data_IF_245345199917
#
_entry.id   IF_245345199917
#
_cell.length_a   1.000
_cell.length_b   1.000
_cell.length_c   1.000
_cell.angle_alpha   90.00
_cell.angle_beta   90.00
_cell.angle_gamma   90.00
#
_symmetry.space_group_name_H-M   'P 1'
#
loop_
_entity.id
_entity.type
_entity.pdbx_description
1 polymer ?
#
# COMPACT_ATOMS: atom_id res chain seq x y z
N UNK A 1 9.45 21.70 -69.72
CA UNK A 1 9.28 20.63 -69.13
C UNK A 1 9.66 21.00 -67.51
N UNK A 2 8.58 21.24 -66.46
CA UNK A 2 8.40 21.65 -65.19
C UNK A 2 8.26 20.56 -64.47
N UNK A 3 8.68 20.29 -63.53
CA UNK A 3 8.94 18.88 -62.85
C UNK A 3 8.26 20.07 -61.43
N UNK A 4 7.25 19.13 -60.99
CA UNK A 4 6.41 19.99 -59.76
C UNK A 4 7.27 19.27 -58.97
N UNK A 5 8.00 19.20 -57.39
CA UNK A 5 8.16 18.73 -56.36
C UNK A 5 6.69 18.59 -55.14
N UNK A 6 6.00 17.60 -55.39
CA UNK A 6 4.91 17.56 -54.43
C UNK A 6 6.04 17.18 -52.91
N UNK A 7 5.79 17.99 -52.03
CA UNK A 7 5.93 18.23 -50.74
C UNK A 7 5.19 17.34 -49.88
N UNK A 8 5.33 16.23 -49.29
CA UNK A 8 4.18 15.13 -48.28
C UNK A 8 4.96 15.82 -47.21
N UNK A 9 4.09 16.97 -46.50
CA UNK A 9 4.12 17.01 -45.12
C UNK A 9 3.60 15.70 -44.11
N UNK A 10 4.53 14.77 -43.58
CA UNK A 10 4.28 13.96 -42.90
C UNK A 10 3.87 14.71 -41.13
N UNK A 11 1.96 14.64 -40.76
CA UNK A 11 2.02 14.61 -39.62
C UNK A 11 2.36 13.87 -38.68
N UNK A 12 3.32 14.65 -37.51
CA UNK A 12 3.22 13.88 -36.30
C UNK A 12 1.96 13.78 -35.21
N UNK A 13 1.45 13.00 -35.31
CA UNK A 13 0.42 12.56 -34.25
C UNK A 13 1.18 11.90 -33.29
N UNK A 14 1.65 13.58 -31.94
CA UNK A 14 2.36 13.20 -30.99
C UNK A 14 1.12 12.36 -29.95
N UNK A 15 0.93 11.09 -29.83
CA UNK A 15 0.16 10.79 -29.11
C UNK A 15 0.62 11.06 -27.36
N UNK A 16 0.04 11.89 -26.82
CA UNK A 16 0.59 12.58 -25.47
C UNK A 16 -0.22 11.59 -24.47
N UNK A 17 -0.06 10.54 -24.44
CA UNK A 17 -0.07 9.74 -23.20
C UNK A 17 -0.67 10.25 -21.71
N UNK A 18 -1.74 10.68 -21.51
CA UNK A 18 -2.22 11.72 -20.28
C UNK A 18 -1.41 10.71 -19.10
N UNK A 19 -1.01 10.82 -18.75
CA UNK A 19 -0.52 10.70 -17.10
C UNK A 19 -1.48 11.07 -16.53
N UNK A 20 -2.21 10.06 -15.80
CA UNK A 20 -3.62 10.38 -14.80
C UNK A 20 -2.41 11.44 -13.69
N UNK A 21 -2.81 12.39 -13.96
CA UNK A 21 -2.08 13.56 -12.35
C UNK A 21 -2.68 12.82 -11.27
N UNK A 22 -1.60 12.75 -10.63
CA UNK A 22 -2.28 12.65 -8.74
C UNK A 22 -3.18 13.59 -8.62
N UNK A 23 -4.37 13.32 -7.87
CA UNK A 23 -5.60 14.50 -7.86
C UNK A 23 -5.46 14.28 -6.28
N UNK A 24 -5.60 16.02 -5.79
CA UNK A 24 -5.51 16.55 -4.38
C UNK A 24 -7.18 15.97 -3.95
N UNK A 25 -7.22 16.14 -2.74
CA UNK A 25 -8.16 15.98 -2.07
C UNK A 25 -9.15 17.06 -2.42
N UNK A 26 -11.06 16.53 -2.36
CA UNK A 26 -11.51 17.86 -2.91
C UNK A 26 -12.46 17.67 -1.68
N UNK A 27 -12.50 17.01 -0.97
CA UNK A 27 -13.36 17.14 0.16
C UNK A 27 -13.44 18.16 0.86
N UNK A 28 -14.15 18.82 1.94
CA UNK A 28 -14.29 20.03 2.35
C UNK A 28 -15.05 19.36 3.91
N UNK A 29 -15.09 20.49 5.05
CA UNK A 29 -15.87 20.24 6.01
C UNK A 29 -15.12 19.82 6.98
N UNK A 30 -13.77 18.67 6.54
CA UNK A 30 -13.55 17.66 7.71
C UNK A 30 -12.87 18.18 8.77
N UNK A 31 -13.11 17.73 9.86
CA UNK A 31 -12.10 18.18 11.55
C UNK A 31 -11.03 17.37 11.45
N UNK A 32 -10.15 18.84 11.85
CA UNK A 32 -8.99 18.40 11.78
C UNK A 32 -8.29 17.36 13.23
N UNK A 33 -8.11 15.94 13.54
CA UNK A 33 -7.90 14.97 14.81
C UNK A 33 -6.71 15.79 15.35
N UNK A 34 -6.37 16.47 15.86
CA UNK A 34 -5.26 16.91 17.20
C UNK A 34 -4.22 15.22 17.23
N UNK A 35 -2.65 15.58 16.82
CA UNK A 35 -2.22 14.36 17.25
C UNK A 35 -0.40 14.52 16.97
N UNK A 36 0.06 13.91 17.73
CA UNK A 36 1.89 14.10 17.93
C UNK A 36 2.60 13.21 17.39
N UNK A 37 3.77 13.11 16.78
CA UNK A 37 4.60 12.07 16.43
C UNK A 37 5.53 12.22 18.00
N UNK A 38 5.76 10.78 17.72
CA UNK A 38 6.84 10.55 18.87
C UNK A 38 8.35 10.29 17.90
N UNK A 39 9.12 11.41 18.59
CA UNK A 39 10.72 11.20 18.47
C UNK A 39 11.38 10.07 18.19
N UNK A 40 12.02 9.90 17.82
CA UNK A 40 12.95 8.81 17.25
C UNK A 40 12.97 7.56 17.89
N UNK A 41 11.46 7.06 17.53
CA UNK A 41 10.66 5.55 17.37
C UNK A 41 11.46 4.99 18.13
N UNK A 42 12.27 4.12 16.68
CA UNK A 42 12.69 3.06 16.25
C UNK A 42 14.70 3.16 17.10
N UNK A 43 14.85 2.54 17.49
CA UNK A 43 16.25 2.29 17.68
C UNK A 43 16.77 1.23 16.98
N UNK A 44 17.33 1.95 16.22
CA UNK A 44 18.68 0.99 15.40
C UNK A 44 19.63 0.28 15.93
N UNK A 45 20.42 -0.88 15.03
CA UNK A 45 21.73 -1.02 16.03
C UNK A 45 22.82 -0.20 15.27
N UNK A 46 24.04 0.23 15.80
CA UNK A 46 24.72 0.77 15.38
C UNK A 46 25.25 0.25 14.05
N UNK A 47 25.33 1.59 13.26
CA UNK A 47 26.07 1.36 12.14
C UNK A 47 24.83 1.16 10.94
N UNK A 48 23.68 0.84 11.53
CA UNK A 48 22.31 0.43 10.97
C UNK A 48 21.52 1.87 10.66
N UNK A 49 20.46 2.10 9.34
CA UNK A 49 20.04 2.87 9.01
C UNK A 49 18.58 2.20 8.28
N UNK A 50 17.41 2.99 8.22
CA UNK A 50 16.81 2.62 7.02
C UNK A 50 16.24 3.36 6.02
N UNK A 51 16.19 2.79 4.74
CA UNK A 51 16.50 3.68 3.54
C UNK A 51 14.66 3.75 3.57
N UNK A 52 14.39 3.53 2.31
CA UNK A 52 12.83 3.73 2.03
C UNK A 52 12.06 2.86 2.85
N UNK A 53 11.37 3.04 3.82
CA UNK A 53 10.75 2.38 5.18
C UNK A 53 9.07 2.72 3.94
N UNK A 54 9.05 1.06 3.02
CA UNK A 54 7.44 1.39 2.30
C UNK A 54 6.78 0.76 3.32
N UNK A 55 6.61 -0.40 4.31
CA UNK A 55 5.91 -0.71 4.70
C UNK A 55 6.05 -1.42 6.32
N UNK A 56 5.17 -1.14 7.12
CA UNK A 56 5.25 -1.44 8.52
C UNK A 56 3.66 -2.35 8.84
N UNK A 57 4.07 -3.09 9.60
CA UNK A 57 2.92 -3.89 9.93
C UNK A 57 3.34 -4.29 11.85
N UNK A 58 2.45 -4.63 12.70
CA UNK A 58 2.41 -4.78 13.80
C UNK A 58 1.79 -6.29 14.34
N UNK A 59 2.60 -7.19 15.41
CA UNK A 59 1.91 -8.42 15.25
C UNK A 59 0.69 -7.80 16.73
N UNK A 60 0.12 -9.30 17.24
CA UNK A 60 -0.61 -9.24 18.56
C UNK A 60 0.12 -8.77 19.98
N UNK A 61 1.78 -9.12 19.78
CA UNK A 61 2.47 -8.64 20.67
C UNK A 61 2.98 -7.18 20.68
N UNK A 62 2.59 -6.64 19.57
CA UNK A 62 2.63 -5.03 19.22
C UNK A 62 4.07 -4.91 18.98
N UNK A 63 4.73 -6.19 18.40
CA UNK A 63 5.96 -5.91 17.70
C UNK A 63 6.24 -5.44 16.47
N UNK A 64 7.04 -4.85 15.80
CA UNK A 64 7.15 -3.70 14.98
C UNK A 64 7.81 -4.56 13.66
N UNK A 65 6.71 -4.67 12.41
CA UNK A 65 8.29 -5.31 11.31
C UNK A 65 8.05 -3.72 10.18
N UNK A 66 9.09 -3.62 9.98
CA UNK A 66 9.69 -2.78 9.03
C UNK A 66 10.48 -3.30 7.80
N UNK A 67 9.48 -3.32 6.83
CA UNK A 67 10.12 -3.64 5.39
C UNK A 67 10.59 -2.32 4.54
N UNK A 68 11.79 -2.40 4.11
CA UNK A 68 12.29 -1.27 3.44
C UNK A 68 13.65 -1.92 2.48
N UNK A 69 13.77 -0.75 1.30
CA UNK A 69 14.90 -0.71 0.47
C UNK A 69 15.85 0.35 0.68
N UNK A 70 17.03 -0.14 0.37
CA UNK A 70 18.55 0.45 0.76
C UNK A 70 19.17 -0.05 -0.19
N UNK A 71 20.50 -0.64 0.33
CA UNK A 71 21.37 -1.16 -0.79
C UNK A 71 20.70 -2.73 -0.77
N UNK A 72 19.89 -3.00 -0.28
CA UNK A 72 19.49 -4.59 -0.51
C UNK A 72 18.06 -4.25 0.46
N UNK A 73 17.09 -5.18 -0.10
CA UNK A 73 15.85 -5.08 0.91
C UNK A 73 15.72 -5.98 1.96
N UNK A 74 15.59 -5.61 3.18
CA UNK A 74 15.46 -5.95 4.37
C UNK A 74 14.27 -6.10 5.38
N UNK A 75 13.93 -7.15 5.98
CA UNK A 75 12.97 -6.74 7.07
C UNK A 75 13.38 -6.87 8.09
N UNK A 76 13.11 -5.81 9.25
CA UNK A 76 13.38 -5.61 10.64
C UNK A 76 12.05 -6.10 11.46
N UNK A 77 12.35 -6.42 12.68
CA UNK A 77 11.53 -6.85 13.42
C UNK A 77 12.15 -6.14 14.64
N UNK A 78 10.96 -5.14 15.38
CA UNK A 78 11.34 -4.51 16.80
C UNK A 78 10.25 -4.60 17.61
N UNK A 79 10.49 -4.78 18.63
CA UNK A 79 9.56 -4.48 19.83
C UNK A 79 8.48 -3.33 20.36
N UNK A 80 7.41 -3.31 20.89
CA UNK A 80 6.63 -2.74 20.83
C UNK A 80 7.18 -1.02 21.53
N UNK A 81 8.38 -1.02 22.14
CA UNK A 81 9.06 0.45 22.59
C UNK A 81 9.92 0.65 21.15
N UNK A 82 9.84 0.17 19.92
CA UNK A 82 11.11 0.48 19.29
C UNK A 82 12.30 -0.21 19.50
N UNK A 83 12.55 -1.16 20.01
CA UNK A 83 13.94 -1.81 20.14
C UNK A 83 14.01 -2.95 19.27
N UNK A 84 15.38 -2.83 18.45
CA UNK A 84 15.74 -3.93 17.28
C UNK A 84 15.52 -5.34 17.98
N UNK A 85 14.94 -5.94 17.38
CA UNK A 85 15.46 -7.59 17.97
C UNK A 85 15.70 -8.36 16.73
N UNK A 86 15.58 -8.24 15.58
CA UNK A 86 16.26 -9.21 14.41
C UNK A 86 16.27 -8.53 13.21
N UNK A 87 17.04 -9.39 12.01
CA UNK A 87 16.63 -9.05 10.95
C UNK A 87 15.67 -10.25 10.35
N UNK A 88 14.71 -10.46 9.78
CA UNK A 88 14.24 -11.76 8.89
C UNK A 88 14.08 -12.12 7.53
N UNK A 89 14.88 -13.28 7.34
CA UNK A 89 14.82 -13.50 5.70
C UNK A 89 16.71 -12.63 5.45
N UNK A 90 17.46 -12.83 6.58
CA UNK A 90 18.20 -12.01 6.02
C UNK A 90 18.93 -13.11 4.39
N UNK A 91 19.67 -12.14 3.48
CA UNK A 91 19.92 -13.09 2.32
C UNK A 91 18.81 -14.22 1.75
N UNK A 92 17.48 -13.71 1.73
CA UNK A 92 16.44 -14.36 1.16
C UNK A 92 16.11 -13.91 -0.22
N UNK A 93 16.24 -15.37 -1.11
CA UNK A 93 15.86 -14.94 -2.46
C UNK A 93 14.73 -14.20 -3.35
N UNK A 94 13.66 -14.26 -2.01
CA UNK A 94 12.48 -13.23 -2.65
C UNK A 94 12.21 -12.37 -2.19
N UNK A 95 13.74 -11.46 -2.14
CA UNK A 95 14.01 -10.12 -1.38
C UNK A 95 14.82 -9.23 -2.50
N UNK A 96 14.05 -8.78 -3.40
CA UNK A 96 14.81 -7.56 -3.95
C UNK A 96 14.36 -6.29 -3.87
N UNK A 97 13.19 -5.84 -4.41
CA UNK A 97 12.09 -4.82 -4.19
C UNK A 97 10.69 -4.53 -3.25
N UNK A 98 11.44 -4.33 -2.20
CA UNK A 98 9.79 -4.29 -0.86
C UNK A 98 8.79 -3.41 -1.29
N UNK A 99 7.56 -3.98 -1.13
CA UNK A 99 6.60 -3.17 -1.60
C UNK A 99 5.77 -3.09 -0.05
N UNK A 100 5.26 -4.27 0.61
CA UNK A 100 4.18 -4.57 1.30
C UNK A 100 4.88 -5.06 2.18
N UNK A 101 4.44 -5.38 3.76
CA UNK A 101 4.12 -5.96 5.02
C UNK A 101 3.11 -6.17 5.57
N UNK A 102 2.19 -7.47 6.31
CA UNK A 102 1.56 -7.51 6.52
C UNK A 102 1.37 -8.55 7.76
N UNK A 103 0.54 -8.61 8.60
CA UNK A 103 0.56 -9.80 9.74
C UNK A 103 -0.85 -10.30 9.60
N UNK A 104 -0.74 -11.81 9.55
CA UNK A 104 -1.90 -12.63 9.74
C UNK A 104 -2.84 -12.73 11.03
N UNK A 105 -3.77 -13.23 11.51
CA UNK A 105 -4.06 -13.82 12.85
C UNK A 105 -3.82 -14.72 13.41
N UNK A 106 -2.24 -15.27 12.79
CA UNK A 106 -1.94 -16.39 13.78
C UNK A 106 -0.55 -15.82 13.68
N UNK A 107 -0.33 -14.47 13.33
CA UNK A 107 1.28 -13.91 13.41
C UNK A 107 2.04 -14.32 12.61
N UNK A 108 2.07 -14.83 11.62
CA UNK A 108 2.97 -14.61 10.51
C UNK A 108 3.20 -13.41 10.15
N UNK A 109 4.27 -13.53 9.72
CA UNK A 109 4.56 -12.39 9.21
C UNK A 109 4.51 -12.64 7.25
N UNK A 110 4.08 -11.68 6.49
CA UNK A 110 3.71 -11.82 4.54
C UNK A 110 3.94 -10.21 4.36
N UNK A 111 5.54 -10.74 3.29
CA UNK A 111 5.81 -9.40 2.99
C UNK A 111 5.58 -10.04 1.32
N UNK A 112 4.81 -8.65 0.75
CA UNK A 112 4.79 -8.39 -1.01
C UNK A 112 6.53 -7.41 -1.14
N UNK A 113 7.19 -8.19 -2.44
CA UNK A 113 8.48 -8.48 -3.31
C UNK A 113 7.89 -8.10 -4.37
N UNK A 114 8.00 -6.43 -4.88
CA UNK A 114 7.72 -6.12 -6.09
C UNK A 114 8.46 -6.10 -7.37
N UNK A 115 9.87 -6.76 -6.87
CA UNK A 115 11.22 -6.52 -7.79
C UNK A 115 11.07 -8.50 -8.19
N UNK A 116 10.76 -9.39 -7.16
CA UNK A 116 10.56 -10.69 -7.54
C UNK A 116 9.47 -11.34 -7.72
N UNK A 117 8.05 -10.33 -7.77
CA UNK A 117 7.11 -10.75 -8.04
C UNK A 117 5.84 -12.06 -6.91
N UNK A 118 6.67 -11.94 -5.94
CA UNK A 118 6.39 -12.79 -4.76
C UNK A 118 5.78 -12.39 -3.41
N UNK A 119 4.62 -13.21 -3.48
CA UNK A 119 4.34 -13.07 -1.85
C UNK A 119 4.43 -14.41 -1.07
N UNK A 120 5.23 -13.66 0.19
CA UNK A 120 6.03 -14.58 0.91
C UNK A 120 5.23 -14.84 2.28
N UNK A 121 4.98 -15.64 3.03
CA UNK A 121 4.15 -16.04 3.93
C UNK A 121 5.57 -16.67 5.52
N UNK A 122 5.85 -15.94 6.20
CA UNK A 122 7.11 -16.37 7.29
C UNK A 122 5.96 -17.09 8.39
N UNK A 123 6.77 -18.36 9.29
CA UNK A 123 6.32 -17.60 10.69
C UNK A 123 6.69 -17.01 11.20
N UNK A 124 6.19 -16.74 12.67
CA UNK A 124 6.35 -15.73 13.86
C UNK A 124 8.20 -16.12 13.50
N UNK A 125 9.02 -16.87 13.59
CA UNK A 125 10.28 -17.13 13.75
C UNK A 125 10.93 -16.74 12.62
N UNK A 126 10.43 -16.42 11.44
CA UNK A 126 10.88 -16.50 10.14
C UNK A 126 11.23 -17.73 9.02
N UNK A 127 10.56 -18.53 9.25
CA UNK A 127 10.82 -20.11 8.51
C UNK A 127 9.80 -19.57 7.51
N UNK A 128 10.11 -19.54 6.14
CA UNK A 128 9.21 -19.72 5.28
C UNK A 128 8.54 -20.59 5.10
N UNK A 129 6.80 -20.72 5.34
CA UNK A 129 5.76 -21.65 5.17
C UNK A 129 4.95 -21.00 3.91
N UNK A 130 5.16 -20.92 2.97
CA UNK A 130 4.24 -20.70 1.86
C UNK A 130 4.79 -19.79 1.03
N UNK A 131 5.20 -19.83 -0.78
CA UNK A 131 5.42 -18.71 -1.44
C UNK A 131 4.29 -18.69 -2.80
N UNK A 132 3.81 -17.28 -3.25
CA UNK A 132 3.18 -17.46 -4.17
C UNK A 132 3.09 -16.42 -5.33
N UNK A 133 3.02 -16.74 -6.43
CA UNK A 133 3.96 -16.09 -7.64
C UNK A 133 4.75 -16.55 -8.06
N UNK A 134 5.98 -16.20 -8.70
CA UNK A 134 6.85 -16.88 -9.73
C UNK A 134 7.88 -16.01 -9.55
N UNK A 135 8.95 -15.89 -9.41
CA UNK A 135 10.31 -15.27 -9.92
C UNK A 135 10.63 -14.78 -11.53
N UNK A 136 10.84 -14.35 -11.76
CA UNK A 136 11.02 -14.52 -13.54
C UNK A 136 12.50 -14.93 -13.36
N UNK A 137 13.22 -15.54 -14.30
CA UNK A 137 14.61 -16.40 -14.51
C UNK A 137 15.51 -15.01 -14.49
N UNK A 138 16.63 -14.88 -14.05
CA UNK A 138 17.58 -14.13 -13.81
C UNK A 138 17.84 -13.75 -15.17
N UNK A 139 17.58 -12.17 -15.30
CA UNK A 139 17.88 -11.27 -16.25
C UNK A 139 18.86 -10.38 -15.98
N UNK A 140 19.52 -10.02 -17.08
CA UNK A 140 20.74 -8.91 -16.44
C UNK A 140 19.78 -7.37 -16.22
N UNK A 141 19.81 -6.79 -14.93
CA UNK A 141 18.93 -5.34 -14.57
C UNK A 141 17.93 -5.40 -14.16
N UNK A 142 16.78 -4.88 -13.05
CA UNK A 142 15.71 -4.58 -12.89
C UNK A 142 14.84 -5.20 -13.68
N UNK A 143 13.70 -6.22 -13.55
CA UNK A 143 12.73 -6.48 -14.12
C UNK A 143 11.69 -4.90 -14.39
N UNK A 144 12.10 -4.08 -15.52
CA UNK A 144 11.42 -3.00 -15.91
C UNK A 144 9.89 -4.23 -16.55
N UNK A 145 8.64 -3.30 -16.30
CA UNK A 145 7.71 -3.57 -16.59
C UNK A 145 7.93 -4.09 -18.78
N UNK A 146 7.62 -5.27 -18.81
CA UNK A 146 7.85 -5.34 -20.83
C UNK A 146 7.16 -4.30 -21.44
N UNK A 147 8.17 -3.78 -22.41
CA UNK A 147 7.48 -2.66 -22.93
C UNK A 147 6.55 -3.88 -24.04
N UNK A 148 5.58 -3.06 -24.17
CA UNK A 148 4.52 -3.89 -24.78
C UNK A 148 3.31 -3.64 -24.27
N UNK A 149 1.83 -4.31 -24.32
CA UNK A 149 0.73 -4.87 -23.74
C UNK A 149 1.34 -5.74 -23.22
N UNK A 150 0.57 -6.07 -21.89
CA UNK A 150 0.80 -7.31 -20.96
C UNK A 150 0.37 -8.45 -21.21
N UNK A 151 0.77 -9.81 -21.06
CA UNK A 151 -0.03 -10.72 -21.38
C UNK A 151 -0.96 -11.05 -20.79
N UNK A 152 -1.81 -12.02 -21.16
CA UNK A 152 -3.31 -12.30 -20.26
C UNK A 152 -2.62 -12.53 -18.73
N UNK A 153 -3.42 -11.70 -17.71
CA UNK A 153 -3.08 -12.47 -16.53
C UNK A 153 -3.19 -13.82 -15.82
N UNK A 154 -2.08 -14.60 -15.63
CA UNK A 154 -2.76 -15.68 -14.91
C UNK A 154 -2.98 -15.92 -13.71
N UNK A 155 -3.46 -17.46 -13.23
CA UNK A 155 -3.91 -17.45 -12.02
C UNK A 155 -2.93 -17.50 -11.05
N UNK A 156 -1.95 -18.01 -10.61
CA UNK A 156 -0.63 -18.04 -10.25
C UNK A 156 0.87 -17.11 -10.64
N UNK A 157 0.94 -16.43 -11.84
CA UNK A 157 1.63 -15.77 -12.07
C UNK A 157 1.62 -14.03 -11.66
N UNK A 158 2.07 -13.78 -10.45
CA UNK A 158 1.77 -11.84 -9.84
C UNK A 158 2.82 -11.49 -11.17
N UNK A 159 2.18 -9.93 -11.61
CA UNK A 159 3.33 -9.19 -12.12
C UNK A 159 3.20 -7.52 -11.02
N UNK A 160 3.88 -7.47 -10.34
CA UNK A 160 4.71 -6.66 -9.61
C UNK A 160 3.24 -6.49 -8.77
N UNK A 161 3.28 -7.15 -7.74
CA UNK A 161 2.49 -6.93 -7.26
C UNK A 161 2.57 -6.27 -6.02
N UNK A 162 1.58 -5.67 -5.08
CA UNK A 162 1.44 -3.88 -4.24
C UNK A 162 1.05 -4.86 -2.49
N UNK A 163 0.20 -5.72 -2.44
CA UNK A 163 -0.07 -5.68 -0.93
C UNK A 163 -0.88 -7.17 -1.02
N UNK A 164 -0.98 -7.52 0.54
CA UNK A 164 -1.97 -8.76 0.61
C UNK A 164 -2.92 -8.35 1.56
N UNK A 165 -3.78 -8.88 1.92
CA UNK A 165 -4.81 -9.21 3.42
C UNK A 165 -5.20 -9.98 3.23
N UNK A 166 -6.01 -10.49 4.35
CA UNK A 166 -6.42 -12.06 4.77
C UNK A 166 -8.35 -11.63 5.46
N UNK A 167 -9.15 -12.43 5.10
CA UNK A 167 -10.39 -12.58 5.56
C UNK A 167 -10.00 -13.40 6.80
N UNK A 168 -11.50 -13.51 7.80
CA UNK A 168 -11.38 -13.86 9.34
C UNK A 168 -11.01 -16.00 8.70
N UNK A 169 -11.37 -16.16 7.60
CA UNK A 169 -11.38 -17.69 7.45
C UNK A 169 -9.67 -17.94 7.27
N UNK A 170 -8.92 -17.14 6.54
CA UNK A 170 -7.50 -16.89 6.04
C UNK A 170 -7.54 -16.95 4.64
N UNK A 171 -8.47 -17.40 4.07
CA UNK A 171 -8.37 -16.60 2.35
C UNK A 171 -7.68 -15.73 2.26
N UNK A 172 -6.95 -15.20 1.50
CA UNK A 172 -5.64 -14.32 1.35
C UNK A 172 -5.88 -13.78 -0.37
N UNK A 173 -6.08 -12.20 -0.14
CA UNK A 173 -6.45 -11.37 -1.08
C UNK A 173 -5.07 -10.76 -1.60
N UNK A 174 -4.59 -10.61 -3.15
CA UNK A 174 -3.71 -9.66 -3.25
C UNK A 174 -3.75 -8.69 -4.30
N UNK A 175 -3.50 -7.41 -4.18
CA UNK A 175 -3.49 -6.57 -5.07
C UNK A 175 -2.06 -6.51 -6.39
N UNK A 176 -2.39 -7.48 -7.72
CA UNK A 176 -1.55 -7.58 -8.27
C UNK A 176 -1.70 -6.28 -9.79
N UNK A 177 -0.89 -5.68 -8.95
CA UNK A 177 -1.30 -3.91 -9.23
C UNK A 177 -0.82 -3.28 -10.53
N UNK A 178 0.92 -3.47 -10.20
CA UNK A 178 1.65 -2.45 -11.70
C UNK A 178 1.79 -2.85 -12.64
N UNK A 179 1.30 -4.02 -12.89
CA UNK A 179 1.50 -4.75 -14.48
C UNK A 179 0.07 -5.13 -14.65
N UNK A 180 -0.58 -6.18 -13.95
CA UNK A 180 -2.21 -5.91 -13.46
C UNK A 180 -2.55 -5.00 -12.97
N UNK A 181 -4.13 -4.90 -13.36
CA UNK A 181 -4.93 -4.51 -12.79
C UNK A 181 -5.93 -5.01 -12.40
N UNK A 182 -5.44 -5.65 -11.25
CA UNK A 182 -6.62 -6.98 -10.69
C UNK A 182 -6.29 -7.06 -9.31
N UNK A 183 -7.24 -7.63 -8.73
CA UNK A 183 -7.01 -8.41 -7.16
C UNK A 183 -7.80 -9.64 -7.30
N UNK A 184 -6.46 -10.58 -6.82
CA UNK A 184 -6.63 -11.83 -7.04
C UNK A 184 -7.09 -12.56 -5.22
N UNK A 185 -8.13 -13.43 -5.02
CA UNK A 185 -8.14 -14.07 -4.00
C UNK A 185 -7.61 -15.69 -4.35
N UNK A 186 -6.87 -16.04 -2.82
CA UNK A 186 -6.45 -17.56 -2.88
C UNK A 186 -7.23 -17.53 -1.30
N UNK A 187 -7.31 -19.41 -1.57
CA UNK A 187 -7.70 -20.11 -0.30
C UNK A 187 -6.44 -19.83 0.38
N UNK A 188 -6.69 -20.50 1.85
CA UNK A 188 -5.86 -20.31 3.01
C UNK A 188 -4.43 -21.36 2.95
N UNK A 189 -5.00 -22.72 1.86
CA UNK A 189 -3.83 -23.15 1.27
C UNK A 189 -3.03 -22.50 -0.26
N UNK A 190 -3.34 -21.52 -0.63
CA UNK A 190 -2.44 -20.66 -2.06
C UNK A 190 -3.36 -21.30 -3.02
N UNK A 191 -4.44 -21.83 -2.76
CA UNK A 191 -5.52 -22.37 -4.19
C UNK A 191 -5.83 -21.15 -4.64
N UNK A 192 -5.84 -20.81 -6.25
CA UNK A 192 -6.70 -19.96 -7.06
C UNK A 192 -8.52 -19.99 -6.90
N UNK A 193 -9.08 -18.97 -6.36
CA UNK A 193 -10.37 -19.15 -6.01
C UNK A 193 -11.31 -18.35 -6.81
N UNK A 194 -10.90 -16.58 -7.07
CA UNK A 194 -11.60 -15.65 -7.97
C UNK A 194 -10.55 -14.24 -8.61
N UNK A 195 -11.07 -13.52 -8.81
CA UNK A 195 -10.56 -12.20 -9.42
C UNK A 195 -11.58 -11.06 -9.88
N UNK A 196 -11.06 -10.07 -9.50
CA UNK A 196 -11.79 -8.89 -9.59
C UNK A 196 -10.33 -7.77 -10.78
N UNK A 197 -11.13 -7.26 -11.77
CA UNK A 197 -10.30 -6.75 -12.86
C UNK A 197 -9.37 -7.70 -13.68
N UNK A 198 -8.28 -7.12 -13.91
CA UNK A 198 -7.39 -8.01 -15.23
C UNK A 198 -6.46 -7.64 -15.64
N UNK A 199 -5.16 -7.78 -16.54
CA UNK A 199 -4.30 -7.01 -17.05
C UNK A 199 -4.72 -5.62 -17.81
N UNK A 200 -6.04 -4.94 -17.60
CA UNK A 200 -5.96 -3.82 -18.67
C UNK A 200 -6.61 -3.22 -17.25
N UNK A 201 -6.03 -1.67 -17.44
CA UNK A 201 -6.75 -0.82 -16.67
C UNK A 201 -7.73 -0.85 -16.83
N UNK A 202 -8.78 -0.08 -16.25
CA UNK A 202 -9.83 0.42 -15.97
C UNK A 202 -10.74 1.09 -15.01
N UNK A 203 -12.18 2.15 -15.39
CA UNK A 203 -12.51 2.75 -14.55
C UNK A 203 -13.86 2.41 -13.81
N UNK A 204 -14.47 1.40 -14.81
CA UNK A 204 -15.91 0.90 -14.18
C UNK A 204 -15.95 0.46 -12.42
N UNK A 205 -16.89 0.40 -12.01
CA UNK A 205 -16.59 0.18 -10.18
C UNK A 205 -16.06 -1.82 -10.47
N UNK A 206 -15.19 -2.25 -9.82
CA UNK A 206 -14.98 -3.30 -9.57
C UNK A 206 -13.89 -3.64 -10.62
N UNK A 207 -13.40 -2.25 -12.21
CA UNK A 207 -12.19 -2.40 -12.56
C UNK A 207 -11.24 -1.63 -11.84
N UNK A 208 -10.09 -1.77 -12.07
CA UNK A 208 -8.82 -1.17 -11.42
C UNK A 208 -8.00 -0.72 -12.38
N UNK A 209 -6.78 0.34 -11.97
CA UNK A 209 -5.86 1.28 -12.15
C UNK A 209 -4.18 1.39 -11.10
N UNK A 210 -4.19 0.08 -11.42
CA UNK A 210 -3.19 0.39 -10.15
C UNK A 210 -3.68 0.24 -8.92
N UNK A 211 -4.83 -1.10 -8.37
CA UNK A 211 -4.79 -1.40 -7.21
C UNK A 211 -3.29 -1.43 -6.28
N UNK A 212 -3.65 -0.61 -5.41
CA UNK A 212 -2.03 -0.59 -4.40
C UNK A 212 -2.45 -1.07 -3.47
N UNK A 213 -2.71 -0.31 -2.03
CA UNK A 213 -3.29 -1.14 -0.80
C UNK A 213 -4.29 -1.77 -0.93
N UNK A 214 -4.29 -2.92 0.01
CA UNK A 214 -5.60 -3.56 0.12
C UNK A 214 -5.16 -4.15 1.56
N UNK A 215 -6.73 -4.13 2.38
CA UNK A 215 -7.06 -4.90 3.57
C UNK A 215 -8.36 -5.26 3.27
N UNK A 216 -8.89 -6.29 4.45
CA UNK A 216 -9.91 -7.01 4.35
C UNK A 216 -10.53 -6.99 5.88
N UNK A 217 -12.01 -5.96 6.17
CA UNK A 217 -12.13 -6.27 7.27
C UNK A 217 -13.16 -7.70 7.88
N UNK A 218 -13.89 -7.33 9.54
CA UNK A 218 -14.05 -8.47 9.84
C UNK A 218 -15.33 -9.63 9.40
N UNK A 219 -16.06 -8.53 7.99
CA UNK A 219 -17.15 -8.89 7.18
C UNK A 219 -16.73 -9.25 6.24
N UNK A 220 -15.39 -9.52 6.28
CA UNK A 220 -14.75 -10.49 4.95
C UNK A 220 -14.91 -9.05 3.61
N UNK A 221 -15.12 -7.97 3.49
CA UNK A 221 -14.84 -7.28 2.47
C UNK A 221 -13.61 -6.52 2.08
N UNK A 222 -13.57 -6.79 1.02
CA UNK A 222 -12.10 -6.55 0.55
C UNK A 222 -12.04 -4.67 0.11
N UNK A 223 -11.31 -4.18 0.98
CA UNK A 223 -10.83 -2.43 0.78
C UNK A 223 -9.85 -2.32 -0.29
N UNK A 224 -10.17 -1.47 -1.19
CA UNK A 224 -8.83 -1.29 -2.41
C UNK A 224 -8.47 -0.26 -2.46
N UNK A 225 -7.46 0.54 -2.79
CA UNK A 225 -7.04 1.71 -2.91
C UNK A 225 -6.63 1.50 -4.59
N UNK A 226 -7.43 2.23 -5.22
CA UNK A 226 -7.51 2.16 -7.12
C UNK A 226 -6.94 3.18 -6.96
N UNK A 227 -5.87 3.24 -7.07
CA UNK A 227 -4.38 4.38 -7.13
C UNK A 227 -4.79 5.49 -8.18
N UNK A 228 -4.61 5.03 -9.01
CA UNK A 228 -4.92 5.57 -10.73
C UNK A 228 -5.90 6.11 -11.00
N UNK A 229 -6.95 5.45 -10.28
CA UNK A 229 -8.25 5.85 -10.31
C UNK A 229 -9.01 6.81 -9.29
N UNK A 230 -8.18 7.40 -8.19
CA UNK A 230 -7.88 8.21 -6.96
C UNK A 230 -9.08 8.36 -6.40
N UNK A 231 -9.37 6.76 -6.09
CA UNK A 231 -10.17 6.33 -5.40
C UNK A 231 -9.69 5.03 -4.42
N UNK A 232 -10.90 4.77 -3.47
CA UNK A 232 -11.39 3.43 -2.40
C UNK A 232 -12.72 2.71 -3.04
N UNK A 233 -12.11 1.00 -3.26
CA UNK A 233 -13.23 0.62 -3.66
C UNK A 233 -13.39 -0.55 -2.38
N UNK A 234 -14.80 -0.77 -2.41
CA UNK A 234 -15.42 -2.35 -1.18
C UNK A 234 -15.44 -3.25 -2.43
N UNK A 235 -15.18 -4.62 -2.39
CA UNK A 235 -16.20 -5.57 -2.78
C UNK A 235 -16.39 -6.39 -1.64
N UNK A 236 -16.93 -7.57 -1.88
CA UNK A 236 -17.78 -8.57 -1.12
C UNK A 236 -16.16 -10.01 -0.95
N UNK A 237 -16.61 -10.66 -0.28
CA UNK A 237 -15.81 -11.85 0.03
C UNK A 237 -15.64 -12.21 -1.16
N UNK A 238 -16.43 -12.59 -2.36
CA UNK A 238 -16.30 -12.83 -3.75
C UNK A 238 -15.59 -12.11 -4.64
N UNK A 239 -15.56 -10.97 -4.17
CA UNK A 239 -14.41 -10.03 -5.11
C UNK A 239 -15.99 -9.23 -6.32
N UNK A 240 -17.03 -8.92 -5.91
CA UNK A 240 -18.47 -8.09 -6.41
C UNK A 240 -18.33 -6.82 -6.07
N UNK A 241 -18.12 -6.27 -6.25
CA UNK A 241 -17.99 -4.78 -6.05
C UNK A 241 -19.34 -4.19 -5.33
N UNK A 242 -18.98 -3.62 -4.12
CA UNK A 242 -19.95 -3.30 -3.33
C UNK A 242 -20.31 -1.48 -3.65
N UNK A 243 -19.24 -0.89 -3.25
CA UNK A 243 -19.17 0.83 -3.49
C UNK A 243 -17.77 1.31 -3.79
N UNK A 244 -17.61 2.56 -4.09
CA UNK A 244 -16.57 3.30 -3.95
C UNK A 244 -16.56 4.57 -2.88
N UNK A 245 -15.16 5.14 -2.74
CA UNK A 245 -15.01 6.27 -2.00
C UNK A 245 -14.55 6.88 -2.57
N UNK A 246 -14.68 8.68 -3.13
CA UNK A 246 -13.91 9.41 -3.53
C UNK A 246 -13.82 10.77 -2.98
N UNK A 247 -13.16 11.44 -3.63
CA UNK A 247 -12.89 13.03 -3.13
C UNK A 247 -11.88 12.94 -1.78
N UNK A 248 -11.17 12.03 -1.79
CA UNK A 248 -9.93 11.89 -0.56
C UNK A 248 -8.49 11.89 -1.06
N UNK A 249 -8.75 12.68 -2.53
CA UNK A 249 -7.51 12.06 -3.78
C UNK A 249 -6.65 11.26 -4.04
N UNK A 250 -5.57 11.02 -4.37
CA UNK A 250 -4.51 9.89 -4.99
C UNK A 250 -4.58 8.87 -3.55
N UNK A 251 -5.14 7.73 -3.35
CA UNK A 251 -4.85 6.46 -2.32
C UNK A 251 -3.86 6.21 -2.53
N UNK A 252 -2.91 6.10 -1.32
CA UNK A 252 -2.09 4.66 -1.44
C UNK A 252 -1.93 3.45 -1.28
N UNK A 253 -2.47 3.82 0.17
CA UNK A 253 -2.66 2.73 1.24
C UNK A 253 -4.17 2.98 2.05
N UNK A 254 -4.79 1.99 2.72
CA UNK A 254 -5.04 2.35 3.77
C UNK A 254 -5.16 1.14 4.77
N UNK A 255 -5.48 1.16 6.23
CA UNK A 255 -5.73 0.42 7.58
C UNK A 255 -7.05 0.36 7.95
N UNK A 256 -7.48 -0.95 8.15
CA UNK A 256 -8.49 -1.55 8.51
C UNK A 256 -8.27 -1.76 10.26
N UNK A 257 -8.69 -0.83 11.25
CA UNK A 257 -8.47 -0.92 12.90
C UNK A 257 -8.88 -2.67 12.82
N UNK A 258 -8.70 -3.50 13.88
CA UNK A 258 -9.55 -4.38 14.70
C UNK A 258 -10.52 -4.06 15.47
N UNK A 259 -11.40 -5.07 16.01
CA UNK A 259 -11.98 -5.01 16.73
C UNK A 259 -13.57 -4.82 16.89
N UNK A 260 -14.24 -4.32 17.67
CA UNK A 260 -16.05 -4.59 17.45
C UNK A 260 -16.33 -3.36 16.27
N UNK A 261 -15.86 -1.92 17.10
CA UNK A 261 -16.00 -1.28 15.92
C UNK A 261 -14.78 -1.01 15.37
N UNK A 262 -14.63 -1.10 13.87
CA UNK A 262 -13.48 -0.69 12.65
C UNK A 262 -13.71 0.11 12.49
N UNK A 263 -12.78 1.16 12.63
CA UNK A 263 -12.49 2.28 11.68
C UNK A 263 -11.06 1.66 10.02
N UNK A 264 -12.02 2.49 9.17
CA UNK A 264 -10.50 2.78 7.97
C UNK A 264 -10.04 4.38 7.59
N UNK A 265 -8.53 4.27 7.62
CA UNK A 265 -7.82 4.89 7.34
C UNK A 265 -6.83 4.72 6.35
N UNK A 266 -7.37 6.12 5.67
CA UNK A 266 -7.16 6.37 4.30
C UNK A 266 -5.69 7.44 4.32
N UNK A 267 -4.91 6.75 3.44
CA UNK A 267 -3.75 7.91 2.77
C UNK A 267 -3.90 8.66 1.97
N UNK A 268 -3.71 9.83 1.57
CA UNK A 268 -3.26 10.23 0.18
C UNK A 268 -1.97 11.08 0.37
N UNK A 269 -0.95 10.51 -0.85
CA UNK A 269 0.22 11.01 -0.62
C UNK A 269 0.37 11.71 -2.16
N UNK A 270 1.05 12.51 -2.46
CA UNK A 270 1.47 13.29 -3.46
C UNK A 270 0.06 13.98 -4.17
N UNK A 271 -0.60 14.62 -3.21
CA UNK A 271 -2.21 15.27 -3.36
C UNK A 271 -1.88 16.28 -4.56
N UNK A 272 -1.39 16.55 -5.34
CA UNK A 272 -0.90 17.61 -5.70
C UNK A 272 -0.37 17.60 -7.34
N UNK A 273 -0.64 15.95 -7.88
CA UNK A 273 -0.37 15.94 -8.88
C UNK A 273 1.05 16.60 -9.58
N UNK A 274 1.98 16.83 -9.03
CA UNK A 274 3.49 17.12 -8.82
C UNK A 274 4.15 16.25 -10.13
N UNK A 275 5.10 16.92 -10.77
CA UNK A 275 5.58 16.06 -11.37
C UNK A 275 6.78 14.81 -10.41
N UNK A 276 7.54 14.04 -10.58
CA UNK A 276 8.14 13.12 -9.86
C UNK A 276 9.42 13.81 -9.55
N UNK A 277 9.54 13.91 -7.99
CA UNK A 277 10.74 14.71 -7.07
C UNK A 277 10.19 16.10 -7.00
N UNK A 278 8.79 16.27 -7.05
CA UNK A 278 8.61 17.69 -6.33
C UNK A 278 7.23 16.82 -5.27
N UNK A 279 7.97 16.43 -4.80
CA UNK A 279 7.36 16.16 -3.48
C UNK A 279 6.61 16.88 -1.94
N UNK A 280 6.59 18.28 -2.70
CA UNK A 280 7.05 19.10 -1.46
C UNK A 280 5.29 19.39 -0.76
N UNK A 281 4.42 18.36 -1.01
CA UNK A 281 2.65 18.79 -0.75
C UNK A 281 2.38 17.29 -0.35
N UNK A 282 2.92 16.56 0.36
CA UNK A 282 2.05 15.16 0.21
C UNK A 282 1.11 15.04 1.85
N UNK A 283 0.67 14.42 2.25
CA UNK A 283 0.06 13.93 3.33
C UNK A 283 -0.83 13.99 4.11
N UNK A 284 -2.04 13.25 3.77
CA UNK A 284 -3.16 13.43 4.90
C UNK A 284 -3.59 12.32 4.99
N UNK A 285 -4.16 11.97 6.00
CA UNK A 285 -4.61 10.82 6.89
C UNK A 285 -5.99 10.82 6.83
N UNK A 286 -7.16 10.50 6.46
CA UNK A 286 -8.24 10.07 6.67
C UNK A 286 -8.84 9.18 7.51
N UNK A 287 -9.71 9.80 8.89
CA UNK A 287 -10.02 8.53 9.70
C UNK A 287 -11.71 8.43 9.32
N UNK A 288 -12.38 7.00 8.71
CA UNK A 288 -13.55 7.08 8.41
C UNK A 288 -14.30 5.92 9.40
N UNK A 289 -15.48 5.59 8.97
CA UNK A 289 -16.38 4.70 9.28
C UNK A 289 -16.26 3.48 8.52
N UNK A 290 -16.77 2.52 8.13
CA UNK A 290 -16.54 1.33 7.36
C UNK A 290 -17.59 1.63 6.39
N UNK A 291 -18.64 2.68 6.21
CA UNK A 291 -19.70 3.10 5.16
C UNK A 291 -18.83 4.78 4.78
N UNK A 292 -17.81 4.16 4.80
CA UNK A 292 -17.08 5.81 4.21
C UNK A 292 -17.39 6.85 4.60
N UNK A 293 -18.12 7.16 5.67
CA UNK A 293 -18.21 8.28 6.27
C UNK A 293 -17.10 9.20 7.09
N UNK A 294 -16.41 10.05 6.38
CA UNK A 294 -15.11 10.09 7.19
C UNK A 294 -15.42 11.24 8.47
N UNK A 295 -14.48 10.98 9.72
CA UNK A 295 -14.75 11.58 10.70
C UNK A 295 -14.14 12.86 11.04
N UNK A 296 -12.65 12.42 10.39
CA UNK A 296 -11.73 13.65 10.65
C UNK A 296 -10.89 13.31 9.66
N UNK A 297 -9.85 13.90 9.71
CA UNK A 297 -8.44 13.89 8.97
C UNK A 297 -7.39 14.54 9.83
N UNK A 298 -5.66 13.79 9.73
CA UNK A 298 -4.44 14.15 10.15
C UNK A 298 -3.26 14.06 9.50
N UNK A 299 -2.51 14.80 9.81
CA UNK A 299 -0.86 14.71 9.43
C UNK A 299 -1.08 15.90 8.59
N UNK A 300 0.58 16.30 8.20
CA UNK A 300 0.81 17.34 7.65
C UNK A 300 1.59 17.12 6.79
N UNK A 301 1.77 17.72 5.45
CA UNK A 301 3.17 17.60 4.43
C UNK A 301 4.17 18.19 5.08
N UNK A 302 5.37 17.82 4.87
CA UNK A 302 6.68 18.11 5.32
C UNK A 302 7.97 16.91 5.30
N UNK A 303 8.78 17.33 5.14
CA UNK A 303 10.31 16.57 4.95
C UNK A 303 10.51 16.28 6.74
N UNK A 304 10.70 16.93 7.62
CA UNK A 304 10.38 17.10 8.90
C UNK A 304 9.52 16.27 9.89
N UNK A 305 9.18 15.99 10.82
CA UNK A 305 8.59 15.58 11.71
C UNK A 305 7.96 16.52 12.59
N UNK A 306 6.37 16.90 12.53
CA UNK A 306 5.65 15.67 12.52
C UNK A 306 4.77 15.68 11.04
N UNK A 307 5.72 16.50 9.75
CA UNK A 307 5.55 16.49 8.65
C UNK A 307 5.70 14.98 7.64
N UNK A 308 4.54 14.21 7.00
CA UNK A 308 5.07 13.18 5.96
C UNK A 308 5.11 13.74 4.54
N UNK A 309 5.93 12.74 3.69
CA UNK A 309 5.59 12.95 2.56
C UNK A 309 5.00 11.80 1.60
N UNK A 310 5.58 11.03 2.02
CA UNK A 310 4.74 9.67 1.03
C UNK A 310 4.72 8.80 1.86
N UNK A 311 3.35 8.57 2.49
CA UNK A 311 3.20 7.35 3.66
C UNK A 311 2.48 6.01 2.65
N UNK A 312 3.35 5.57 2.47
CA UNK A 312 3.35 4.39 1.41
C UNK A 312 2.44 3.49 1.98
N UNK A 313 2.50 3.14 3.33
CA UNK A 313 2.24 1.89 3.86
C UNK A 313 2.02 2.64 5.53
N UNK A 314 0.74 2.19 6.00
CA UNK A 314 0.48 2.29 7.57
C UNK A 314 -0.27 1.52 8.51
N UNK A 315 0.02 0.95 9.53
CA UNK A 315 -0.67 0.44 10.23
C UNK A 315 -1.14 1.01 11.76
N UNK A 316 -2.81 0.30 11.61
CA UNK A 316 -3.95 1.10 12.55
C UNK A 316 -4.32 -0.02 13.67
N UNK A 317 -3.46 -1.05 13.79
CA UNK A 317 -3.98 -1.81 15.21
C UNK A 317 -3.96 -1.58 16.28
N UNK A 318 -3.84 -0.30 16.81
CA UNK A 318 -4.23 0.53 17.55
C UNK A 318 -4.81 1.58 17.02
N UNK A 319 -6.42 2.02 16.84
CA UNK A 319 -6.81 3.41 16.63
C UNK A 319 -6.24 4.51 17.05
N UNK A 320 -5.67 4.75 17.93
CA UNK A 320 -5.18 5.53 18.31
C UNK A 320 -4.04 6.35 18.43
N UNK A 321 -3.06 5.21 17.97
CA UNK A 321 -1.37 4.96 17.49
C UNK A 321 -1.03 4.26 16.42
N UNK A 322 -0.98 5.05 15.24
CA UNK A 322 -0.37 4.91 14.04
C UNK A 322 1.21 4.85 13.68
N UNK A 323 1.15 3.87 13.17
CA UNK A 323 3.18 3.82 12.14
C UNK A 323 2.85 3.86 11.05
N UNK A 324 3.52 4.72 10.40
CA UNK A 324 3.27 5.35 9.36
C UNK A 324 5.25 4.48 8.86
N UNK A 325 4.93 4.20 7.50
CA UNK A 325 6.36 4.03 6.78
C UNK A 325 6.50 4.89 5.87
N UNK A 326 7.37 6.19 5.35
CA UNK A 326 7.80 6.96 4.36
C UNK A 326 8.80 6.65 3.13
N UNK A 327 8.57 6.76 2.21
CA UNK A 327 9.62 6.28 1.18
C UNK A 327 10.81 7.46 1.02
N UNK A 328 9.99 8.20 0.84
CA UNK A 328 10.75 9.80 0.58
C UNK A 328 11.39 9.99 1.41
N UNK A 329 11.00 10.37 2.76
CA UNK A 329 11.73 10.57 4.27
C UNK A 329 13.02 9.40 4.41
N UNK A 330 12.95 8.70 4.40
CA UNK A 330 13.83 6.89 4.45
C UNK A 330 13.20 6.85 6.41
N UNK A 331 11.84 6.71 6.56
CA UNK A 331 11.66 6.66 8.18
C UNK A 331 10.46 5.92 8.29
N UNK A 332 10.29 6.24 9.88
CA UNK A 332 9.01 5.63 10.17
C UNK A 332 8.94 6.43 11.32
N UNK A 333 7.54 6.68 11.00
CA UNK A 333 6.98 7.42 12.21
C UNK A 333 5.50 6.85 13.07
N UNK A 334 5.60 7.14 14.31
CA UNK A 334 4.96 6.67 15.17
C UNK A 334 3.93 7.71 15.71
N UNK A 335 2.03 7.97 15.15
CA UNK A 335 1.41 9.35 15.63
C UNK A 335 0.72 8.82 16.62
N UNK A 336 0.48 9.81 17.33
CA UNK A 336 -0.08 9.30 18.51
C UNK A 336 -2.03 10.20 18.35
N UNK A 337 -3.03 10.03 18.23
CA UNK A 337 -4.37 10.61 17.76
C UNK A 337 -4.75 11.21 19.24
N UNK A 338 -5.02 12.17 19.48
CA UNK A 338 -5.45 12.64 20.78
C UNK A 338 -7.11 12.65 20.28
N UNK A 339 -7.74 12.46 21.72
CA UNK A 339 -9.24 12.44 21.81
C UNK A 339 -9.80 14.19 21.53
N UNK A 340 -10.85 14.30 20.28
CA UNK A 340 -11.75 15.61 20.22
C UNK A 340 -12.12 15.94 21.11
N UNK A 341 -11.24 17.43 21.67
CA UNK A 341 -11.41 18.06 22.95
C UNK A 341 -13.59 18.55 23.18
N UNK A 342 -13.50 17.58 24.01
CA UNK A 342 -14.85 18.15 23.75
C UNK A 342 -16.27 16.80 24.25
N UNK A 343 -16.12 15.36 23.87
CA UNK A 343 -16.31 13.94 24.30
C UNK A 343 -16.05 14.06 25.68
N UNK A 344 -16.85 13.64 26.82
CA UNK A 344 -16.48 13.25 27.88
C UNK A 344 -16.26 11.39 27.71
N UNK A 345 -15.71 11.21 28.56
CA UNK A 345 -15.07 9.80 28.00
C UNK A 345 -16.39 8.92 28.56
N UNK A 346 -16.96 7.94 28.01
CA UNK A 346 -18.32 7.16 28.36
C UNK A 346 -18.04 6.28 29.30
N UNK A 347 -17.43 6.20 30.47
CA UNK A 347 -17.44 5.66 31.75
C UNK A 347 -17.54 4.08 31.62
N UNK A 348 -16.74 3.38 32.06
CA UNK A 348 -16.58 2.08 31.97
C UNK A 348 -17.33 1.29 32.34
#
# INVERSE_FOLDING_TARGET
MTRHLLSTCAAVVLLAGSASAQQKATITGVPEIPFSSVPNFLKLPAGEYLGESVAVATNSKGNIFVYHRRDTTRLFEFDKNGNFIKEIGKGYYGFEFAHSVRVDKDDNIWTVDEGTNLVTKFSPQGKVLMVIGRRPPAVDGPVIAPAGPNPPAQKYILCRPSDVGFDPQGNIFISDGYCNNRVVKYDKNGRFVAQAGSEKAGTALGEFNLPHGLQVDERGHVWVADRTNNRYQELDNNLKPIKEVTNLGTGWTLCISPGPHQYVFFSNSNPNGNPPGSWDNTGEIYKAELDGKVLGKFGKPGKNPPGFQVVHMLDCRNPNELILGEIESWRVQKYVLQPAAGRPSAGR
#
